data_IF_804460765316
#
_entry.id   IF_804460765316
#
_cell.length_a   1.000
_cell.length_b   1.000
_cell.length_c   1.000
_cell.angle_alpha   90.00
_cell.angle_beta   90.00
_cell.angle_gamma   90.00
#
_symmetry.space_group_name_H-M   'P 1'
#
loop_
_entity.id
_entity.type
_entity.pdbx_description
1 polymer ?
#
# COMPACT_ATOMS: atom_id res chain seq x y z
N UNK A 1 -12.04 10.56 -9.21
CA UNK A 1 -11.12 10.14 -8.85
C UNK A 1 -10.47 9.02 -9.99
N UNK A 2 -9.00 8.88 -10.44
CA UNK A 2 -8.82 7.12 -11.10
C UNK A 2 -8.61 6.53 -9.60
N UNK A 3 -8.94 5.37 -9.93
CA UNK A 3 -8.44 4.21 -8.94
C UNK A 3 -7.69 3.40 -9.36
N UNK A 4 -6.89 2.70 -9.06
CA UNK A 4 -6.82 1.03 -9.24
C UNK A 4 -7.40 -0.27 -8.52
N UNK A 5 -8.05 -0.78 -9.69
CA UNK A 5 -8.78 -2.04 -9.12
C UNK A 5 -7.96 -2.77 -9.77
N UNK A 6 -8.13 -4.29 -8.92
CA UNK A 6 -7.35 -5.40 -9.07
C UNK A 6 -8.43 -6.61 -9.08
N UNK A 7 -8.15 -7.24 -10.04
CA UNK A 7 -8.73 -8.49 -10.39
C UNK A 7 -7.68 -9.84 -10.20
N UNK A 8 -7.60 -10.33 -8.78
CA UNK A 8 -7.08 -11.36 -8.75
C UNK A 8 -6.95 -12.89 -9.25
N UNK A 9 -8.18 -12.96 -9.97
CA UNK A 9 -8.22 -13.93 -10.52
C UNK A 9 -7.28 -14.11 -12.11
N UNK A 10 -6.94 -12.69 -12.36
CA UNK A 10 -6.27 -12.53 -13.92
C UNK A 10 -4.21 -12.16 -13.39
N UNK A 11 -4.09 -12.39 -11.87
CA UNK A 11 -3.08 -12.17 -11.46
C UNK A 11 -2.24 -13.59 -11.59
N UNK A 12 -1.02 -13.26 -12.61
CA UNK A 12 0.13 -14.83 -13.19
C UNK A 12 0.86 -14.56 -11.69
N UNK A 13 1.37 -13.37 -10.89
CA UNK A 13 2.02 -13.88 -9.99
C UNK A 13 3.59 -13.21 -10.20
N UNK A 14 3.70 -12.42 -11.68
CA UNK A 14 5.02 -12.02 -12.02
C UNK A 14 5.71 -10.96 -11.39
N UNK A 15 5.42 -10.41 -10.67
CA UNK A 15 6.06 -9.52 -9.70
C UNK A 15 6.27 -7.94 -10.44
N UNK A 16 5.82 -7.73 -11.81
CA UNK A 16 6.30 -6.74 -12.05
C UNK A 16 5.89 -5.37 -11.85
N UNK A 17 4.63 -5.60 -11.51
CA UNK A 17 3.61 -4.06 -11.03
C UNK A 17 4.24 -4.34 -9.07
N UNK A 18 5.19 -4.71 -8.27
CA UNK A 18 6.17 -4.79 -7.16
C UNK A 18 7.35 -4.14 -7.62
N UNK A 19 7.89 -4.82 -8.56
CA UNK A 19 9.33 -3.43 -9.22
C UNK A 19 9.12 -2.16 -9.62
N UNK A 20 8.04 -2.30 -10.71
CA UNK A 20 8.02 -0.77 -10.77
C UNK A 20 7.70 -0.17 -9.98
N UNK A 21 6.89 -0.67 -8.88
CA UNK A 21 6.25 0.68 -7.46
C UNK A 21 7.15 0.56 -6.74
N UNK A 22 8.24 0.06 -6.08
CA UNK A 22 9.54 -0.01 -5.74
C UNK A 22 10.58 1.02 -6.60
N UNK A 23 10.80 1.10 -7.68
CA UNK A 23 11.51 1.73 -8.50
C UNK A 23 11.09 3.19 -8.85
N UNK A 24 9.83 3.25 -8.21
CA UNK A 24 8.99 4.27 -9.23
C UNK A 24 8.76 5.42 -8.12
N UNK A 25 8.94 4.79 -6.76
CA UNK A 25 8.80 5.72 -5.43
C UNK A 25 10.31 6.18 -4.29
N UNK A 26 11.37 4.67 -4.48
CA UNK A 26 12.32 4.56 -3.94
C UNK A 26 13.06 4.24 -4.71
N UNK A 27 13.20 4.58 -6.15
CA UNK A 27 14.25 4.24 -6.98
C UNK A 27 15.09 2.87 -6.55
N UNK A 28 14.41 2.16 -6.31
CA UNK A 28 14.81 0.54 -5.94
C UNK A 28 13.93 -0.51 -6.69
N UNK A 29 14.96 -1.39 -6.53
CA UNK A 29 14.49 -2.49 -7.00
C UNK A 29 14.13 -3.67 -6.08
N UNK A 30 13.62 -3.02 -4.65
CA UNK A 30 13.39 -3.99 -3.74
C UNK A 30 11.58 -3.64 -3.48
N UNK A 31 11.33 -5.31 -3.13
CA UNK A 31 9.86 -6.05 -3.16
C UNK A 31 9.36 -5.01 -1.78
N UNK A 32 10.41 -5.28 -0.72
CA UNK A 32 10.05 -4.74 0.64
C UNK A 32 9.52 -3.11 0.85
N UNK A 33 10.35 -2.29 -0.38
CA UNK A 33 9.52 -0.88 -0.50
C UNK A 33 8.62 -0.81 -1.35
N UNK A 34 7.66 -1.96 -1.97
CA UNK A 34 6.95 -1.78 -2.69
C UNK A 34 5.44 -1.65 -2.30
N UNK A 35 5.31 -0.42 -2.64
CA UNK A 35 3.92 -0.46 -1.87
C UNK A 35 2.60 -1.19 -2.40
N UNK A 36 2.65 -1.95 -3.42
CA UNK A 36 1.84 -3.03 -4.34
C UNK A 36 2.55 -3.95 -3.78
N UNK A 37 1.77 -5.07 -3.30
CA UNK A 37 2.51 -7.01 -2.93
C UNK A 37 1.69 -7.92 -3.42
N UNK A 38 2.40 -8.58 -3.89
CA UNK A 38 2.03 -9.87 -4.68
C UNK A 38 2.29 -11.08 -3.57
N UNK A 39 1.00 -11.85 -3.31
CA UNK A 39 1.33 -12.90 -2.19
C UNK A 39 1.33 -14.50 -2.96
N UNK A 40 1.93 -15.02 -3.14
CA UNK A 40 1.77 -16.30 -4.39
C UNK A 40 0.98 -17.47 -2.89
N UNK A 41 0.41 -18.41 -3.29
CA UNK A 41 -0.12 -19.71 -2.44
C UNK A 41 0.15 -20.66 -3.17
N UNK A 42 0.77 -21.86 -2.34
CA UNK A 42 1.00 -23.50 -2.81
C UNK A 42 -0.25 -24.07 -3.29
N UNK A 43 -1.37 -23.85 -2.63
CA UNK A 43 -2.50 -24.53 -2.41
C UNK A 43 -3.35 -23.68 -3.26
N UNK A 44 -3.63 -23.09 -4.35
CA UNK A 44 -4.44 -22.15 -4.50
C UNK A 44 -4.03 -21.51 -6.31
N UNK A 45 -4.89 -21.24 -6.93
CA UNK A 45 -4.71 -21.09 -8.28
C UNK A 45 -4.72 -19.72 -8.81
N UNK A 46 -4.86 -18.79 -7.54
CA UNK A 46 -4.75 -16.86 -7.55
C UNK A 46 -4.10 -16.74 -6.63
N UNK A 47 -3.36 -15.32 -7.04
CA UNK A 47 -2.61 -14.44 -6.35
C UNK A 47 -2.98 -13.51 -5.16
N UNK A 48 -2.86 -13.46 -3.70
CA UNK A 48 -3.30 -11.74 -3.41
C UNK A 48 -2.52 -10.82 -3.78
N UNK A 49 -3.56 -9.40 -3.75
CA UNK A 49 -3.01 -8.64 -4.64
C UNK A 49 -3.52 -7.55 -3.25
N UNK A 50 -1.86 -6.69 -3.02
CA UNK A 50 -2.45 -5.74 -1.78
C UNK A 50 -1.96 -4.59 -2.52
N UNK A 51 -3.30 -4.12 -2.37
CA UNK A 51 -3.01 -2.48 -3.02
C UNK A 51 -3.93 -0.93 -2.20
N UNK A 52 -3.17 -0.07 -1.87
CA UNK A 52 -3.68 0.66 -1.19
C UNK A 52 -5.45 1.61 -2.52
N UNK A 53 -6.42 1.32 -1.52
CA UNK A 53 -7.86 1.37 -1.97
C UNK A 53 -8.19 2.87 -2.14
N UNK A 54 -7.46 3.81 -1.32
CA UNK A 54 -7.28 5.03 -0.94
C UNK A 54 -8.35 5.14 -0.37
N UNK A 55 -9.10 4.16 0.55
CA UNK A 55 -10.70 4.28 1.03
C UNK A 55 -10.40 5.58 2.57
N UNK A 56 -9.48 5.74 3.41
CA UNK A 56 -9.15 7.04 4.12
C UNK A 56 -9.03 6.38 5.49
N UNK A 57 -9.44 5.26 5.91
CA UNK A 57 -9.62 4.65 7.60
C UNK A 57 -8.05 4.84 7.94
N UNK A 58 -7.01 5.41 7.55
CA UNK A 58 -5.82 4.93 7.95
C UNK A 58 -5.41 6.80 8.41
N UNK A 59 -6.21 7.84 7.71
CA UNK A 59 -6.29 9.10 7.77
C UNK A 59 -7.04 9.24 9.36
N UNK A 60 -8.39 9.07 9.04
CA UNK A 60 -9.28 9.03 9.98
C UNK A 60 -8.35 8.30 11.53
N UNK A 61 -7.82 7.58 11.43
CA UNK A 61 -7.43 6.80 12.94
C UNK A 61 -5.83 8.16 13.04
N UNK A 62 -5.63 8.62 12.22
CA UNK A 62 -4.11 9.28 12.31
C UNK A 62 -4.22 10.02 13.79
N UNK A 63 -3.28 10.15 14.78
CA UNK A 63 -4.24 11.00 15.95
C UNK A 63 -3.00 12.34 15.44
N UNK A 64 -1.89 12.17 14.80
CA UNK A 64 -1.18 13.19 14.49
C UNK A 64 -1.52 14.46 13.31
N UNK A 65 -2.85 13.35 12.48
CA UNK A 65 -3.12 13.91 10.96
C UNK A 65 -1.91 13.95 10.05
N UNK A 66 -1.00 12.63 10.34
CA UNK A 66 -0.28 13.11 9.13
C UNK A 66 -0.61 12.27 7.64
N UNK A 67 -1.79 11.51 7.76
CA UNK A 67 -2.44 10.92 6.81
C UNK A 67 -3.26 12.09 6.53
N UNK A 68 -3.75 12.16 4.90
CA UNK A 68 -4.56 13.19 4.84
C UNK A 68 -5.03 12.79 3.37
N UNK A 69 -6.40 13.02 3.26
CA UNK A 69 -6.69 13.06 1.51
C UNK A 69 -6.48 14.39 0.32
N UNK A 70 -6.31 14.65 -0.15
CA UNK A 70 -5.67 15.19 -1.11
C UNK A 70 -6.76 15.65 -1.81
N UNK A 71 -7.05 16.75 -2.68
CA UNK A 71 -8.08 17.02 -3.46
C UNK A 71 -8.77 15.62 -4.77
N UNK A 72 -7.48 15.04 -5.18
CA UNK A 72 -7.58 13.99 -6.16
C UNK A 72 -8.21 12.67 -5.61
N UNK A 73 -8.45 12.75 -4.14
CA UNK A 73 -8.62 11.51 -3.10
C UNK A 73 -7.79 10.69 -2.78
N UNK A 74 -6.71 10.82 -2.96
CA UNK A 74 -4.76 10.31 -2.94
C UNK A 74 -4.76 10.11 -1.38
N UNK A 75 -4.76 9.56 -0.59
CA UNK A 75 -3.59 9.50 1.37
C UNK A 75 -3.01 9.52 0.67
N UNK A 76 -2.38 10.57 1.37
CA UNK A 76 -0.59 10.89 1.93
C UNK A 76 -0.20 10.93 2.88
N UNK A 77 1.11 10.65 3.28
CA UNK A 77 1.42 10.70 4.60
C UNK A 77 2.50 12.00 4.54
N UNK A 78 2.47 12.86 5.35
CA UNK A 78 3.80 13.58 5.71
C UNK A 78 4.52 12.74 6.45
N UNK A 79 5.80 12.18 6.53
CA UNK A 79 6.61 11.58 7.14
C UNK A 79 7.48 13.25 8.29
N UNK A 80 7.15 14.13 8.01
CA UNK A 80 7.69 15.08 9.11
C UNK A 80 6.18 15.35 10.44
N UNK A 81 5.71 15.11 10.39
CA UNK A 81 4.14 14.74 10.96
C UNK A 81 3.91 13.36 11.63
N UNK A 82 4.77 12.96 11.38
CA UNK A 82 3.80 10.98 11.44
C UNK A 82 5.46 10.77 12.77
N UNK A 83 4.45 10.06 13.97
CA UNK A 83 5.25 9.89 14.95
C UNK A 83 5.79 8.49 14.99
N UNK A 84 5.24 7.43 13.87
CA UNK A 84 5.65 6.07 14.21
C UNK A 84 4.78 5.50 14.77
N UNK A 85 3.52 5.75 15.47
CA UNK A 85 2.62 4.83 16.44
C UNK A 85 1.88 3.32 15.47
N UNK A 86 2.30 3.42 14.40
CA UNK A 86 1.51 2.53 13.78
C UNK A 86 -0.18 2.16 13.78
N UNK A 87 -0.54 3.04 14.07
CA UNK A 87 -2.19 2.98 14.05
C UNK A 87 -2.90 2.75 13.07
N UNK A 88 -2.10 3.16 11.56
CA UNK A 88 -2.50 2.96 10.13
C UNK A 88 -2.11 2.12 9.57
N UNK A 89 -1.14 1.34 10.24
CA UNK A 89 -0.56 -0.13 9.51
C UNK A 89 -1.63 -1.30 10.63
N UNK A 90 -1.81 -0.99 12.07
CA UNK A 90 -3.04 -1.84 12.45
C UNK A 90 -4.71 -1.78 12.11
N UNK A 91 -4.80 -0.49 11.51
CA UNK A 91 -6.14 -0.50 11.40
C UNK A 91 -6.94 -0.24 9.93
N UNK A 92 -5.79 -0.61 8.73
CA UNK A 92 -5.84 -0.67 7.53
C UNK A 92 -6.66 -1.64 7.05
N UNK A 93 -8.31 -1.78 6.71
CA UNK A 93 -8.65 -2.74 6.24
C UNK A 93 -8.16 -3.96 5.00
N UNK A 94 -7.40 -2.97 3.83
CA UNK A 94 -7.01 -3.55 2.87
C UNK A 94 -5.64 -3.81 3.25
N UNK A 95 -5.03 -3.78 4.63
CA UNK A 95 -3.29 -4.55 4.75
C UNK A 95 -2.50 -3.78 4.11
N UNK A 96 -2.63 -2.41 3.24
CA UNK A 96 -1.58 -2.03 2.25
C UNK A 96 -0.79 -0.97 3.01
N UNK A 97 -0.76 -0.77 4.75
CA UNK A 97 -0.22 -0.25 5.26
C UNK A 97 0.87 -1.03 6.56
N UNK A 98 2.21 -1.12 5.99
CA UNK A 98 2.94 -1.61 6.75
C UNK A 98 3.94 -0.65 7.06
N UNK A 99 5.14 -1.35 7.88
CA UNK A 99 5.97 -0.68 8.50
C UNK A 99 7.48 -1.13 7.61
N UNK A 100 8.24 -0.64 6.76
CA UNK A 100 9.67 -0.73 6.86
C UNK A 100 11.18 0.00 7.53
N UNK A 101 11.89 -0.88 7.66
CA UNK A 101 12.69 -0.47 8.74
C UNK A 101 14.27 0.43 7.82
N UNK A 102 13.32 1.40 7.22
CA UNK A 102 14.44 2.32 6.40
C UNK A 102 14.74 3.37 7.16
#
# INVERSE_FOLDING_TARGET
MRRLIKDESKCIGCGACVEKCSSAYFKENNENKSRIRVEKFEDRNWNRLTICTQCGVCAEICPTMALVKDIKGVVRLNKKDCVGCYMCVGFCPEEAMFQHDD
#
